data_IF_838974609057
#
_entry.id   IF_838974609057
#
_cell.length_a   1.000
_cell.length_b   1.000
_cell.length_c   1.000
_cell.angle_alpha   90.00
_cell.angle_beta   90.00
_cell.angle_gamma   90.00
#
_symmetry.space_group_name_H-M   'P 1'
#
loop_
_entity.id
_entity.type
_entity.pdbx_description
1 polymer ?
#
# COMPACT_ATOMS: atom_id res chain seq x y z
N UNK A 1 -0.59 15.11 -5.16
CA UNK A 1 0.35 16.31 -4.48
C UNK A 1 1.47 14.71 -4.22
N UNK A 2 3.07 14.92 -3.87
CA UNK A 2 3.76 14.06 -3.35
C UNK A 2 3.44 13.95 -2.06
N UNK A 3 3.49 12.35 -1.91
CA UNK A 3 3.23 12.07 -0.39
C UNK A 3 4.45 12.33 0.33
N UNK A 4 4.82 12.79 1.81
CA UNK A 4 5.41 12.90 2.64
C UNK A 4 5.37 12.57 4.14
N UNK A 5 6.46 12.04 4.89
CA UNK A 5 6.40 11.59 5.95
C UNK A 5 5.35 12.53 6.96
N UNK A 6 4.71 12.10 7.76
CA UNK A 6 3.46 12.88 8.34
C UNK A 6 1.85 12.74 7.85
N UNK A 7 2.19 12.80 6.20
CA UNK A 7 0.85 12.35 5.51
C UNK A 7 -0.22 11.53 5.70
N UNK A 8 -1.48 11.81 5.80
CA UNK A 8 -2.46 10.75 6.14
C UNK A 8 -3.06 10.33 4.21
N UNK A 9 -2.52 9.01 4.37
CA UNK A 9 -3.21 7.96 2.97
C UNK A 9 -4.26 7.12 3.38
N UNK A 10 -5.37 7.97 3.08
CA UNK A 10 -6.44 7.30 3.88
C UNK A 10 -6.67 6.54 5.27
N UNK A 11 -6.08 5.22 6.07
CA UNK A 11 -6.22 5.13 7.05
C UNK A 11 -4.36 4.65 7.76
N UNK A 12 -3.90 5.73 6.86
CA UNK A 12 -2.75 5.06 7.27
C UNK A 12 -2.11 6.47 7.53
N UNK A 13 -0.78 6.71 8.35
CA UNK A 13 0.21 7.93 8.73
C UNK A 13 1.52 7.26 7.82
N UNK A 14 1.81 8.10 7.27
CA UNK A 14 3.17 7.76 6.28
C UNK A 14 4.59 7.92 7.62
N UNK A 15 5.20 6.92 7.77
CA UNK A 15 6.64 7.37 8.56
C UNK A 15 7.89 7.39 7.83
N UNK A 16 8.17 7.22 7.03
CA UNK A 16 9.24 7.29 5.82
C UNK A 16 8.52 6.76 4.28
N UNK A 17 9.50 7.28 3.94
CA UNK A 17 9.55 6.30 2.57
C UNK A 17 11.03 5.46 2.55
N UNK A 18 10.63 4.49 2.08
CA UNK A 18 11.38 3.16 1.66
C UNK A 18 12.18 3.60 0.91
N UNK A 19 11.52 3.63 -0.65
CA UNK A 19 12.49 3.37 -1.80
C UNK A 19 11.37 3.31 -3.27
N UNK A 20 11.66 3.98 -4.17
CA UNK A 20 11.30 3.61 -5.41
C UNK A 20 11.39 2.01 -6.47
N UNK A 21 10.43 1.36 -6.68
CA UNK A 21 10.79 0.72 -8.04
C UNK A 21 10.30 1.05 -9.16
N UNK A 22 10.07 0.14 -10.18
CA UNK A 22 9.77 0.33 -11.61
C UNK A 22 8.18 0.90 -11.44
N UNK A 23 7.68 0.14 -10.72
CA UNK A 23 5.64 0.29 -10.88
C UNK A 23 4.84 0.76 -9.37
N UNK A 24 5.96 0.62 -8.69
CA UNK A 24 5.31 1.10 -7.40
C UNK A 24 6.52 2.00 -6.67
N UNK A 25 6.00 2.74 -5.45
CA UNK A 25 6.89 3.01 -4.33
C UNK A 25 6.53 2.48 -3.27
N UNK A 26 7.26 2.79 -2.32
CA UNK A 26 7.21 2.00 -0.93
C UNK A 26 7.15 2.99 0.05
N UNK A 27 6.36 2.91 1.29
CA UNK A 27 6.51 3.58 2.45
C UNK A 27 6.48 2.40 3.99
N UNK A 28 7.10 2.88 4.58
CA UNK A 28 6.90 2.64 6.12
C UNK A 28 5.56 3.67 6.14
N UNK A 29 4.57 2.92 7.33
CA UNK A 29 3.33 3.61 8.06
C UNK A 29 2.72 3.02 9.00
N UNK A 30 2.02 3.37 9.40
CA UNK A 30 1.53 2.95 10.74
C UNK A 30 -0.37 2.70 10.31
N UNK A 31 -1.15 2.03 10.35
CA UNK A 31 -2.61 1.49 10.34
C UNK A 31 -3.01 2.43 11.54
N UNK A 32 -3.85 3.36 11.71
CA UNK A 32 -4.84 4.02 12.86
C UNK A 32 -6.15 3.23 12.96
N UNK A 33 -6.58 2.33 13.67
CA UNK A 33 -7.61 1.99 13.98
C UNK A 33 -7.89 2.69 15.31
N UNK A 34 -9.10 1.92 15.29
CA UNK A 34 -10.22 2.74 16.47
C UNK A 34 -9.43 2.56 17.46
N UNK A 35 -9.37 3.65 18.82
CA UNK A 35 -9.25 3.53 20.08
C UNK A 35 -7.77 3.42 20.31
N UNK A 36 -6.75 4.26 19.06
CA UNK A 36 -5.39 4.79 18.67
C UNK A 36 -4.78 3.31 18.84
N UNK A 37 -5.40 2.42 18.18
CA UNK A 37 -4.35 0.72 18.08
C UNK A 37 -3.66 1.60 16.84
N UNK A 38 -2.76 1.13 17.28
CA UNK A 38 -1.62 1.69 15.67
C UNK A 38 -0.57 -0.53 15.43
N UNK A 39 -0.92 -0.42 14.18
CA UNK A 39 -0.07 -1.73 13.75
C UNK A 39 0.95 -1.02 12.54
N UNK A 40 2.24 -1.26 12.58
CA UNK A 40 3.19 -0.97 11.55
C UNK A 40 2.99 -1.97 10.70
N UNK A 41 3.03 -0.91 9.44
CA UNK A 41 2.51 -1.52 8.30
C UNK A 41 3.61 -1.29 6.85
N UNK A 42 3.87 -1.84 5.54
CA UNK A 42 4.18 -1.13 4.27
C UNK A 42 3.12 -0.64 3.66
N UNK A 43 3.06 -0.17 2.92
CA UNK A 43 2.34 0.48 1.48
C UNK A 43 2.94 0.71 0.45
N UNK A 44 2.78 -0.59 -0.66
CA UNK A 44 2.94 -0.39 -1.65
C UNK A 44 2.27 0.26 -2.64
N UNK A 45 2.89 1.64 -2.98
CA UNK A 45 1.96 2.51 -3.96
C UNK A 45 1.97 2.31 -5.23
N UNK A 46 1.06 2.30 -6.23
CA UNK A 46 1.12 2.23 -7.78
C UNK A 46 1.60 3.64 -8.24
N UNK A 47 2.82 3.80 -9.01
CA UNK A 47 3.11 5.40 -9.40
C UNK A 47 1.70 5.99 -10.20
N UNK A 48 1.32 7.42 -10.27
CA UNK A 48 0.72 7.21 -11.60
C UNK A 48 0.41 7.78 -12.43
N UNK A 49 1.59 7.28 -13.23
CA UNK A 49 2.54 6.76 -14.10
C UNK A 49 1.45 5.18 -15.02
N UNK A 50 1.49 4.45 -13.87
CA UNK A 50 0.37 3.01 -13.82
C UNK A 50 -0.63 3.40 -13.42
N UNK A 51 -1.34 4.39 -13.53
CA UNK A 51 -2.82 4.42 -12.60
C UNK A 51 -3.55 4.75 -13.26
N UNK A 52 -3.51 4.34 -14.71
CA UNK A 52 -4.52 4.57 -16.11
C UNK A 52 -4.41 3.46 -16.80
N UNK A 53 -3.78 2.68 -16.51
CA UNK A 53 -2.90 0.94 -17.62
C UNK A 53 -3.96 0.39 -16.95
N UNK A 54 -4.65 0.05 -17.26
CA UNK A 54 -6.62 -1.34 -17.05
C UNK A 54 -5.88 -2.54 -16.54
N UNK A 55 -4.84 -2.70 -17.79
CA UNK A 55 -4.07 -4.33 -17.60
C UNK A 55 -3.42 -4.31 -16.78
N UNK A 56 -2.41 -2.91 -16.59
CA UNK A 56 -1.27 -3.02 -15.10
C UNK A 56 -2.05 -3.54 -13.69
N UNK A 57 -3.24 -2.25 -13.97
CA UNK A 57 -4.54 -2.14 -12.46
C UNK A 57 -5.10 -3.63 -12.29
N UNK A 58 -5.75 -4.47 -13.33
CA UNK A 58 -6.16 -5.89 -13.51
C UNK A 58 -5.03 -7.05 -13.11
N UNK A 59 -3.87 -6.92 -13.67
CA UNK A 59 -2.62 -7.40 -12.97
C UNK A 59 -2.67 -7.91 -11.51
N UNK A 60 -2.22 -6.13 -10.85
CA UNK A 60 -2.07 -5.82 -9.59
C UNK A 60 -3.30 -6.71 -8.84
N UNK A 61 -4.70 -5.89 -9.05
CA UNK A 61 -5.22 -6.62 -8.09
C UNK A 61 -5.40 -8.34 -8.10
N UNK A 62 -5.03 -8.83 -9.18
CA UNK A 62 -4.76 -9.73 -9.49
C UNK A 62 -4.24 -10.57 -8.41
N UNK A 63 -3.00 -10.00 -8.75
CA UNK A 63 -1.44 -10.59 -7.28
C UNK A 63 -2.61 -10.40 -6.36
N UNK A 64 -2.75 -9.32 -5.78
CA UNK A 64 -3.04 -8.84 -4.36
C UNK A 64 -4.37 -10.03 -3.96
N UNK A 65 -5.60 -10.26 -4.46
CA UNK A 65 -6.65 -11.74 -4.71
C UNK A 65 -5.57 -12.54 -4.39
N UNK A 66 -4.25 -13.20 -4.72
CA UNK A 66 -3.80 -14.44 -4.68
C UNK A 66 -2.88 -14.25 -3.28
N UNK A 67 -2.14 -13.18 -2.86
CA UNK A 67 -1.34 -12.96 -1.69
C UNK A 67 -1.83 -12.56 -0.23
N UNK A 68 -3.49 -12.01 -0.80
CA UNK A 68 -4.41 -12.16 0.76
C UNK A 68 -4.63 -13.36 0.83
N UNK A 69 -4.89 -14.42 0.10
CA UNK A 69 -5.07 -15.55 0.83
C UNK A 69 -3.95 -16.30 1.38
N UNK A 70 -2.54 -15.78 0.99
CA UNK A 70 -1.68 -16.93 1.66
C UNK A 70 -1.54 -16.07 3.01
N UNK A 71 -1.66 -17.32 4.09
CA UNK A 71 -1.07 -16.94 5.62
C UNK A 71 -0.58 -18.25 5.92
N UNK A 72 1.15 -17.83 6.01
CA UNK A 72 2.37 -18.37 6.42
C UNK A 72 3.47 -17.69 7.01
N UNK A 73 4.24 -18.23 7.73
CA UNK A 73 5.41 -17.44 8.55
C UNK A 73 6.28 -16.93 7.02
N UNK A 74 6.83 -17.76 6.50
CA UNK A 74 7.65 -17.51 5.38
C UNK A 74 7.01 -16.32 4.27
N UNK A 75 5.95 -15.95 4.61
CA UNK A 75 5.26 -15.27 3.16
C UNK A 75 5.03 -13.95 4.02
N UNK A 76 5.18 -12.75 3.51
CA UNK A 76 4.47 -11.44 3.90
C UNK A 76 3.14 -11.61 3.74
N UNK A 77 2.12 -11.12 4.52
CA UNK A 77 0.85 -10.63 5.16
C UNK A 77 0.23 -9.27 4.23
N UNK A 78 -0.55 -9.85 3.41
CA UNK A 78 -1.40 -8.89 2.66
C UNK A 78 -2.47 -8.24 3.74
N UNK A 79 -2.27 -7.33 4.40
CA UNK A 79 -3.48 -6.57 4.89
C UNK A 79 -4.59 -6.22 4.39
N UNK A 80 -4.40 -5.47 3.42
CA UNK A 80 -5.42 -4.62 2.69
C UNK A 80 -5.29 -4.60 1.26
N UNK A 81 -5.98 -4.25 0.54
CA UNK A 81 -5.54 -3.40 -0.87
C UNK A 81 -6.98 -2.72 -1.19
N UNK A 82 -6.72 -1.79 -2.10
CA UNK A 82 -7.51 -0.47 -2.05
C UNK A 82 -7.07 0.47 -2.56
N UNK A 83 -7.78 1.93 -2.79
CA UNK A 83 -7.78 3.15 -4.04
C UNK A 83 -7.82 3.91 -2.60
N UNK A 84 -7.00 5.06 -2.65
CA UNK A 84 -7.18 6.10 -1.51
C UNK A 84 -7.05 7.63 -2.25
N UNK A 85 -8.27 8.25 -2.42
CA UNK A 85 -8.50 9.60 -3.30
C UNK A 85 -8.19 9.26 -4.15
N UNK A 86 -8.10 8.10 -5.00
CA UNK A 86 -8.00 8.22 -6.48
C UNK A 86 -6.48 7.04 -7.16
N UNK A 87 -5.79 7.13 -5.99
CA UNK A 87 -4.23 6.63 -5.96
C UNK A 87 -4.48 5.30 -5.30
#
# INVERSE_FOLDING_TARGET
MALQAGDVFGRYELVSWLGRGGMAETWRAQLVGDAGVTKPVLIKKVLPEYANDEAFISMFISEARISATLSHGNVAQVFDFGRVDGE
#
